data_IF_573279073031
#
_entry.id   IF_573279073031
#
_cell.length_a   1.000
_cell.length_b   1.000
_cell.length_c   1.000
_cell.angle_alpha   90.00
_cell.angle_beta   90.00
_cell.angle_gamma   90.00
#
_symmetry.space_group_name_H-M   'P 1'
#
loop_
_entity.id
_entity.type
_entity.pdbx_description
1 polymer ?
#
# COMPACT_ATOMS: atom_id res chain seq x y z
N UNK A 1 3.13 28.23 3.49
CA UNK A 1 4.11 27.83 4.34
C UNK A 1 3.93 26.70 4.14
N UNK A 2 4.43 25.93 3.61
CA UNK A 2 4.18 23.78 3.55
C UNK A 2 5.23 23.55 4.55
N UNK A 3 5.12 23.49 5.90
CA UNK A 3 5.79 22.84 7.57
C UNK A 3 6.45 22.04 6.95
N UNK A 4 7.31 21.82 6.52
CA UNK A 4 8.20 20.79 6.10
C UNK A 4 8.48 19.46 7.30
N UNK A 5 7.49 18.78 7.25
CA UNK A 5 7.24 17.39 8.43
C UNK A 5 8.69 17.25 8.54
N UNK A 6 9.54 17.64 9.85
CA UNK A 6 10.56 16.59 9.66
C UNK A 6 10.74 15.03 10.27
N UNK A 7 10.76 14.08 8.95
CA UNK A 7 10.92 12.51 9.11
C UNK A 7 11.01 12.20 10.98
N UNK A 8 12.46 12.71 10.88
CA UNK A 8 13.09 11.99 12.33
C UNK A 8 12.11 12.10 13.43
N UNK A 9 11.66 13.44 13.45
CA UNK A 9 10.77 14.27 14.63
C UNK A 9 8.89 13.51 14.78
N UNK A 10 8.40 12.82 13.39
CA UNK A 10 7.44 12.07 13.15
C UNK A 10 7.42 10.85 13.68
N UNK A 11 8.99 10.17 13.36
CA UNK A 11 8.94 8.76 13.72
C UNK A 11 9.03 8.95 15.19
N UNK A 12 9.84 9.49 15.98
CA UNK A 12 10.02 9.79 17.16
C UNK A 12 8.88 10.32 18.52
N UNK A 13 8.14 11.36 17.94
CA UNK A 13 6.90 11.78 18.47
C UNK A 13 5.46 11.08 17.86
N UNK A 14 5.66 10.18 17.04
CA UNK A 14 4.12 9.92 16.73
C UNK A 14 4.02 8.21 16.34
N UNK A 15 5.18 7.93 15.69
CA UNK A 15 4.76 6.91 14.83
C UNK A 15 5.66 5.89 16.37
N UNK A 16 6.88 6.07 16.70
CA UNK A 16 7.72 5.17 18.02
C UNK A 16 6.11 4.88 18.98
N UNK A 17 5.21 5.88 19.83
CA UNK A 17 4.84 5.99 20.49
C UNK A 17 3.60 4.87 20.30
N UNK A 18 3.18 4.19 19.25
CA UNK A 18 2.09 3.24 18.52
C UNK A 18 2.88 2.17 18.52
N UNK A 19 4.27 1.71 18.18
CA UNK A 19 4.47 0.57 17.89
C UNK A 19 4.99 -0.32 18.88
N UNK A 20 4.97 -1.54 18.85
CA UNK A 20 5.40 -2.36 19.84
C UNK A 20 6.59 -1.97 20.52
N UNK A 21 7.35 -2.34 21.85
CA UNK A 21 8.89 -1.44 22.20
C UNK A 21 10.22 -2.47 21.65
N UNK A 22 9.78 -3.47 20.81
CA UNK A 22 10.56 -4.36 20.38
C UNK A 22 10.71 -4.06 19.22
N UNK A 23 9.78 -3.38 18.14
CA UNK A 23 10.14 -2.79 16.63
C UNK A 23 11.11 -2.01 17.17
N UNK A 24 11.89 -1.85 16.37
CA UNK A 24 13.01 -0.74 15.64
C UNK A 24 12.51 -0.07 13.72
N UNK A 25 12.76 0.83 14.07
CA UNK A 25 12.17 2.06 12.73
C UNK A 25 13.72 2.16 12.07
N UNK A 26 14.06 1.92 11.16
CA UNK A 26 15.28 2.22 10.05
C UNK A 26 14.71 3.37 9.23
N UNK A 27 15.40 4.17 9.06
CA UNK A 27 15.52 5.23 8.17
C UNK A 27 16.29 5.86 7.40
N UNK A 28 15.77 5.62 5.90
CA UNK A 28 17.50 6.66 5.25
C UNK A 28 17.14 7.56 4.59
N UNK A 29 17.86 8.48 4.65
CA UNK A 29 17.47 9.76 3.61
C UNK A 29 18.03 9.17 1.76
N UNK A 30 17.48 9.69 1.25
CA UNK A 30 17.88 9.40 -0.29
C UNK A 30 19.23 9.95 -0.46
N UNK A 31 20.10 10.76 0.08
CA UNK A 31 21.22 10.83 -0.20
C UNK A 31 22.21 11.41 0.96
N UNK A 32 21.54 10.65 2.67
CA UNK A 32 21.73 11.46 3.85
C UNK A 32 22.39 10.18 4.70
N UNK A 33 22.37 10.23 5.92
CA UNK A 33 22.46 9.58 6.77
C UNK A 33 21.71 8.35 7.53
N UNK A 34 21.65 7.11 7.59
CA UNK A 34 20.97 5.96 8.10
C UNK A 34 20.48 6.32 9.08
N UNK A 35 19.62 6.40 10.03
CA UNK A 35 18.58 7.04 11.31
C UNK A 35 18.26 5.10 11.81
N UNK A 36 18.42 5.23 13.12
CA UNK A 36 18.29 3.66 13.49
C UNK A 36 17.25 4.31 14.79
N UNK A 37 15.96 4.42 14.97
CA UNK A 37 14.58 4.37 16.08
C UNK A 37 14.45 3.51 17.04
N UNK A 38 14.60 3.49 18.38
CA UNK A 38 13.72 2.25 18.95
C UNK A 38 12.72 2.87 20.14
N UNK A 39 12.43 2.12 20.92
CA UNK A 39 11.52 2.46 21.97
C UNK A 39 13.38 2.02 23.15
N UNK A 40 13.05 3.11 24.22
CA UNK A 40 13.98 2.91 24.71
C UNK A 40 13.93 1.70 26.15
N UNK A 41 12.60 1.23 26.01
CA UNK A 41 12.56 -0.38 27.20
C UNK A 41 12.16 -1.57 25.73
N UNK A 42 13.85 -1.43 25.88
CA UNK A 42 14.14 -2.81 25.23
C UNK A 42 13.98 -3.91 26.02
N UNK A 43 12.64 -4.07 27.41
CA UNK A 43 12.04 -5.13 27.90
C UNK A 43 10.85 -5.45 27.40
N UNK A 44 10.37 -5.88 26.53
CA UNK A 44 8.74 -6.08 26.42
C UNK A 44 8.57 -7.51 25.68
N UNK A 45 7.45 -8.50 25.55
CA UNK A 45 6.99 -9.31 25.81
C UNK A 45 7.06 -9.62 23.82
N UNK A 46 7.43 -10.24 23.52
CA UNK A 46 7.54 -10.28 21.95
C UNK A 46 5.90 -9.64 21.30
N UNK A 47 5.85 -8.82 20.12
CA UNK A 47 4.74 -8.67 19.31
C UNK A 47 3.98 -10.06 19.27
N UNK A 48 2.58 -9.76 18.82
CA UNK A 48 1.64 -10.99 18.50
C UNK A 48 1.73 -10.97 16.94
N UNK A 49 2.26 -12.37 17.03
CA UNK A 49 1.85 -12.27 15.17
C UNK A 49 0.85 -12.04 14.48
N UNK A 50 -0.60 -11.71 14.98
CA UNK A 50 -1.86 -11.36 14.22
C UNK A 50 -1.85 -10.31 14.26
N UNK A 51 -1.10 -9.58 15.07
CA UNK A 51 -1.00 -7.78 15.36
C UNK A 51 -0.33 -7.45 15.73
N UNK A 52 0.53 -7.02 14.94
CA UNK A 52 2.54 -6.49 15.54
C UNK A 52 2.28 -5.13 15.80
N UNK A 53 1.64 -4.43 15.08
CA UNK A 53 1.16 -2.67 15.57
C UNK A 53 -0.45 -2.37 14.61
N UNK A 54 -0.79 -1.47 15.24
CA UNK A 54 -2.16 -0.68 14.56
C UNK A 54 -1.57 0.63 14.92
N UNK A 55 -1.49 1.45 13.18
CA UNK A 55 -0.51 2.61 12.81
C UNK A 55 -2.17 3.49 12.09
N UNK A 56 -1.94 4.46 12.97
CA UNK A 56 -2.93 5.80 12.30
C UNK A 56 -2.17 6.02 10.69
N UNK A 57 -3.44 6.10 10.17
CA UNK A 57 -3.58 6.68 8.73
C UNK A 57 -2.76 7.43 7.88
N UNK A 58 -2.58 8.80 8.97
CA UNK A 58 -2.13 9.99 8.97
C UNK A 58 -0.56 9.70 8.94
N UNK A 59 -0.02 8.93 9.76
CA UNK A 59 1.41 8.89 10.25
C UNK A 59 2.11 8.61 9.09
N UNK A 60 1.57 6.83 8.74
CA UNK A 60 2.37 6.51 8.03
C UNK A 60 2.19 7.18 6.47
N UNK A 61 1.02 7.49 5.78
CA UNK A 61 0.65 8.46 4.84
C UNK A 61 1.84 9.86 4.77
N UNK A 62 2.35 10.25 5.74
CA UNK A 62 3.10 11.10 5.77
C UNK A 62 4.24 10.78 5.70
N UNK A 63 4.62 9.41 5.78
CA UNK A 63 6.32 8.64 5.59
C UNK A 63 6.12 7.93 4.14
N UNK A 64 5.11 8.11 3.67
CA UNK A 64 5.19 7.05 1.38
C UNK A 64 5.94 8.43 0.90
N UNK A 65 6.67 7.23 0.80
CA UNK A 65 7.87 8.52 -0.28
C UNK A 65 9.28 8.41 0.56
N UNK A 66 9.83 7.95 1.59
CA UNK A 66 10.94 7.81 2.66
C UNK A 66 11.28 6.26 2.46
N UNK A 67 12.06 5.87 2.30
CA UNK A 67 12.70 4.68 2.81
C UNK A 67 12.72 4.41 4.74
N UNK A 68 11.23 3.70 4.75
CA UNK A 68 11.27 2.86 6.16
C UNK A 68 11.18 1.91 6.51
N UNK A 69 12.24 1.18 7.15
CA UNK A 69 12.31 -0.53 7.18
C UNK A 69 11.74 -0.59 9.13
N UNK A 70 10.62 -1.04 9.19
CA UNK A 70 10.49 -1.75 10.36
C UNK A 70 11.09 -3.11 10.42
N UNK A 71 12.03 -3.46 11.95
CA UNK A 71 12.65 -4.53 11.86
C UNK A 71 11.59 -4.82 13.14
N UNK A 72 10.94 -6.53 13.07
CA UNK A 72 10.15 -7.29 13.91
C UNK A 72 10.75 -8.19 14.17
N UNK A 73 10.87 -8.11 15.45
CA UNK A 73 11.80 -9.63 16.38
C UNK A 73 9.94 -10.05 16.76
N UNK A 74 10.13 -11.67 15.97
CA UNK A 74 9.13 -11.86 16.60
C UNK A 74 9.75 -13.87 16.62
N UNK A 75 8.85 -14.46 17.85
CA UNK A 75 9.11 -16.21 17.86
C UNK A 75 11.02 -16.03 17.55
N UNK A 76 11.79 -15.33 18.15
CA UNK A 76 13.43 -15.83 17.76
C UNK A 76 13.44 -15.35 17.00
N UNK A 77 12.88 -15.14 15.42
CA UNK A 77 13.32 -14.92 14.06
C UNK A 77 13.11 -12.98 13.93
N UNK A 78 13.75 -12.62 13.19
CA UNK A 78 14.11 -11.25 12.94
C UNK A 78 12.72 -10.88 11.33
N UNK A 79 12.12 -10.21 11.22
CA UNK A 79 11.04 -9.60 10.08
C UNK A 79 11.44 -8.36 9.75
N UNK A 80 11.19 -8.32 8.21
CA UNK A 80 11.44 -6.24 7.77
C UNK A 80 10.49 -6.44 6.84
N UNK A 81 9.54 -5.39 7.32
CA UNK A 81 8.54 -4.62 6.70
C UNK A 81 8.74 -3.30 6.10
N UNK A 82 8.73 -3.21 5.04
CA UNK A 82 9.20 -1.48 4.07
C UNK A 82 7.80 -0.67 3.68
N UNK A 83 8.17 0.09 4.17
CA UNK A 83 7.28 1.33 3.82
C UNK A 83 7.48 2.00 3.11
N UNK A 84 7.68 2.38 1.44
CA UNK A 84 7.58 3.81 1.14
C UNK A 84 8.62 3.53 0.02
N UNK A 85 9.90 4.33 -0.24
CA UNK A 85 10.24 3.95 -1.30
C UNK A 85 11.73 3.33 -1.57
N UNK A 86 11.71 2.06 -1.93
CA UNK A 86 13.12 1.45 -2.38
C UNK A 86 13.48 1.78 -3.60
N UNK A 87 14.30 2.87 -2.94
CA UNK A 87 15.71 3.52 -4.03
C UNK A 87 16.56 2.80 -4.62
N UNK A 88 16.76 1.47 -4.26
CA UNK A 88 17.51 0.55 -4.16
C UNK A 88 17.71 -1.02 -5.15
N UNK A 89 16.02 -1.46 -4.80
CA UNK A 89 15.59 -2.53 -5.53
C UNK A 89 15.39 -1.80 -7.17
N UNK A 90 16.19 -2.07 -8.16
CA UNK A 90 15.70 -2.08 -9.43
C UNK A 90 14.58 -2.91 -10.20
N UNK A 91 14.08 -3.88 -9.07
CA UNK A 91 13.17 -4.52 -9.45
C UNK A 91 12.02 -3.93 -8.73
N UNK A 92 10.84 -3.25 -9.40
CA UNK A 92 9.42 -3.15 -9.54
C UNK A 92 9.05 -3.97 -8.28
N UNK A 93 9.03 -4.04 -7.42
CA UNK A 93 7.79 -4.80 -6.76
C UNK A 93 6.56 -4.06 -6.26
N UNK A 94 5.64 -4.75 -6.64
CA UNK A 94 4.38 -4.48 -6.36
C UNK A 94 3.54 -3.15 -5.36
N UNK A 95 4.65 -3.58 -4.45
CA UNK A 95 4.40 -2.69 -2.94
C UNK A 95 4.67 -0.97 -3.67
N UNK A 96 5.42 -0.29 -3.94
CA UNK A 96 5.43 0.66 -4.23
C UNK A 96 4.40 1.44 -5.10
N UNK A 97 3.83 1.35 -5.85
CA UNK A 97 2.12 1.79 -6.54
C UNK A 97 0.77 1.43 -5.64
N UNK A 98 1.43 -0.11 -4.59
CA UNK A 98 0.08 0.35 -3.75
C UNK A 98 -0.05 1.39 -2.50
N UNK A 99 1.51 1.69 -2.02
CA UNK A 99 1.33 2.50 -1.31
C UNK A 99 1.46 3.98 -1.89
N UNK A 100 1.55 4.09 -3.17
CA UNK A 100 1.54 5.34 -3.37
C UNK A 100 0.67 6.01 -4.26
N UNK A 101 -0.74 4.77 -3.93
CA UNK A 101 -2.10 5.08 -4.56
C UNK A 101 -3.16 5.22 -3.38
N UNK A 102 -2.45 4.35 -2.22
CA UNK A 102 -2.79 5.63 -0.83
C UNK A 102 -2.68 6.58 -0.35
N UNK A 103 -1.33 7.46 -0.94
CA UNK A 103 -1.15 8.67 -1.08
C UNK A 103 -2.46 9.39 -1.99
N UNK A 104 -2.96 9.47 -2.58
CA UNK A 104 -4.08 9.99 -3.73
C UNK A 104 -5.36 9.45 -2.56
N UNK A 105 -5.63 8.53 -2.30
CA UNK A 105 -6.52 8.48 -1.26
C UNK A 105 -6.84 7.63 -0.76
N UNK A 106 -7.69 7.73 0.51
CA UNK A 106 -7.45 6.59 1.79
C UNK A 106 -9.26 6.19 1.95
N UNK A 107 -10.13 6.13 0.86
CA UNK A 107 -11.16 5.51 0.77
C UNK A 107 -11.36 5.00 -0.47
N UNK A 108 -12.96 4.07 -0.02
CA UNK A 108 -12.69 3.16 -1.07
C UNK A 108 -13.73 4.02 -2.17
N UNK A 109 -13.60 3.64 -3.60
CA UNK A 109 -14.20 5.02 -4.68
C UNK A 109 -15.33 4.58 -4.90
N UNK A 110 -15.82 3.40 -4.71
CA UNK A 110 -17.15 2.96 -5.11
C UNK A 110 -18.03 3.17 -3.68
N UNK A 111 -17.77 2.22 -2.73
CA UNK A 111 -18.95 2.39 -1.67
C UNK A 111 -18.32 3.68 -0.34
N UNK A 112 -17.16 4.24 -0.38
CA UNK A 112 -16.71 5.34 0.42
C UNK A 112 -15.98 5.22 1.86
N UNK A 113 -16.03 2.88 2.07
CA UNK A 113 -15.19 3.10 3.40
C UNK A 113 -14.28 3.45 3.61
N UNK A 114 -14.09 4.43 4.58
CA UNK A 114 -12.68 4.97 4.93
C UNK A 114 -11.31 4.26 5.83
N UNK A 115 -10.24 4.29 5.47
CA UNK A 115 -9.33 3.81 6.35
C UNK A 115 -9.15 4.27 7.34
N UNK A 116 -9.09 3.36 8.63
CA UNK A 116 -8.62 3.67 9.69
C UNK A 116 -7.26 3.79 10.50
N UNK A 117 -6.53 2.94 9.91
CA UNK A 117 -5.39 2.44 10.75
C UNK A 117 -4.68 1.50 9.70
N UNK A 118 -3.30 1.40 9.64
CA UNK A 118 -2.55 0.45 8.75
C UNK A 118 -2.35 -0.63 10.16
N UNK A 119 -2.54 -1.70 9.50
CA UNK A 119 -2.33 -3.43 10.77
C UNK A 119 -1.24 -3.65 10.00
N UNK A 120 -0.17 -4.11 10.69
CA UNK A 120 0.84 -4.98 10.79
C UNK A 120 1.26 -6.31 11.47
N UNK A 121 1.34 -7.62 10.34
CA UNK A 121 0.75 -8.93 10.42
C UNK A 121 1.96 -10.03 10.49
N UNK A 122 1.78 -10.61 10.83
CA UNK A 122 2.71 -12.03 10.05
C UNK A 122 2.02 -12.73 9.37
N UNK A 123 1.92 -13.03 7.81
CA UNK A 123 0.82 -13.87 7.64
C UNK A 123 1.10 -15.39 7.23
N UNK A 124 1.05 -15.78 6.54
CA UNK A 124 0.66 -17.17 6.24
C UNK A 124 1.80 -17.89 5.92
N UNK A 125 2.36 -16.67 4.61
CA UNK A 125 3.38 -17.08 3.76
C UNK A 125 5.04 -16.88 4.28
N UNK A 126 4.72 -16.63 5.66
CA UNK A 126 5.66 -16.13 6.95
C UNK A 126 6.31 -14.62 6.53
N UNK A 127 5.80 -14.01 5.99
CA UNK A 127 6.35 -12.44 5.54
C UNK A 127 5.43 -11.19 6.96
N UNK A 128 5.57 -9.94 6.79
CA UNK A 128 5.05 -9.41 7.50
C UNK A 128 4.47 -8.65 6.69
N UNK A 129 3.31 -8.45 6.49
CA UNK A 129 2.25 -7.52 5.81
C UNK A 129 2.05 -6.32 6.03
N UNK A 130 1.53 -5.34 5.46
CA UNK A 130 0.91 -3.97 5.75
C UNK A 130 -0.19 -3.87 5.26
N UNK A 131 -1.42 -3.72 6.11
CA UNK A 131 -2.61 -3.59 5.34
C UNK A 131 -3.56 -2.20 5.63
N UNK A 132 -4.02 -1.88 4.75
CA UNK A 132 -4.57 -0.29 5.41
C UNK A 132 -6.41 -0.67 5.41
N UNK A 133 -6.64 -0.95 6.58
CA UNK A 133 -7.94 -0.79 7.17
C UNK A 133 -8.99 -0.26 7.65
N UNK A 134 -10.17 -0.64 7.26
CA UNK A 134 -11.33 0.47 7.48
C UNK A 134 -11.77 -0.01 8.96
N UNK A 135 -12.77 0.63 10.02
CA UNK A 135 -13.25 0.60 11.33
C UNK A 135 -13.84 -0.27 11.27
N UNK A 136 -14.60 -1.05 10.22
CA UNK A 136 -15.19 -2.54 9.77
C UNK A 136 -14.54 -3.27 9.47
N UNK A 137 -13.03 -3.50 9.85
CA UNK A 137 -12.23 -4.52 9.82
C UNK A 137 -11.84 -4.92 8.32
N UNK A 138 -12.34 -4.33 7.20
CA UNK A 138 -12.50 -4.37 5.53
C UNK A 138 -10.83 -4.15 5.22
N UNK A 139 -10.08 -4.43 4.59
CA UNK A 139 -9.16 -4.01 4.06
C UNK A 139 -9.12 -3.35 2.62
N UNK A 140 -8.54 -1.95 2.66
CA UNK A 140 -8.60 -1.45 1.47
C UNK A 140 -7.31 -2.18 0.54
N UNK A 141 -7.47 -2.23 -0.95
CA UNK A 141 -6.33 -2.73 -1.74
C UNK A 141 -6.10 -1.72 -2.59
N UNK A 142 -4.98 -1.93 -3.57
CA UNK A 142 -4.87 -1.25 -4.97
C UNK A 142 -5.67 -2.04 -5.63
N UNK A 143 -6.39 -1.49 -6.86
CA UNK A 143 -6.94 -2.16 -7.81
C UNK A 143 -6.41 -1.15 -9.26
N UNK A 144 -7.04 -1.78 -10.51
CA UNK A 144 -6.77 -1.44 -11.67
C UNK A 144 -8.47 -0.64 -11.96
N UNK A 145 -8.10 0.03 -12.75
CA UNK A 145 -9.49 1.42 -12.96
C UNK A 145 -9.93 0.13 -14.21
N UNK A 146 -9.28 0.23 -15.30
CA UNK A 146 -9.40 -0.91 -16.37
C UNK A 146 -8.84 -2.42 -15.71
N UNK A 147 -9.12 -3.41 -15.70
CA UNK A 147 -8.83 -4.76 -15.44
C UNK A 147 -7.73 -5.41 -16.50
N UNK A 148 -6.11 -5.79 -15.84
CA UNK A 148 -5.34 -5.93 -16.73
C UNK A 148 -5.71 -6.66 -17.63
N UNK A 149 -5.94 -7.39 -17.32
CA UNK A 149 -6.66 -8.38 -18.90
C UNK A 149 -7.27 -7.98 -19.99
N UNK A 150 -7.92 -6.79 -19.71
CA UNK A 150 -8.62 -6.32 -20.40
C UNK A 150 -8.38 -5.03 -21.22
N UNK A 151 -7.08 -4.55 -20.61
CA UNK A 151 -6.28 -3.21 -20.99
C UNK A 151 -5.92 -3.04 -22.30
N UNK A 152 -5.39 -4.19 -22.85
CA UNK A 152 -4.85 -4.07 -24.21
C UNK A 152 -5.87 -3.88 -25.03
N UNK A 153 -7.37 -4.56 -24.88
CA UNK A 153 -8.62 -4.19 -25.49
C UNK A 153 -9.07 -2.56 -25.72
N UNK A 154 -9.21 -2.15 -24.60
CA UNK A 154 -9.39 -0.85 -24.33
C UNK A 154 -8.18 0.08 -25.31
N UNK A 155 -7.20 0.18 -25.15
CA UNK A 155 -6.30 1.08 -25.72
C UNK A 155 -5.32 0.45 -26.65
N UNK A 156 -5.25 -0.66 -27.01
CA UNK A 156 -4.68 -1.33 -28.05
C UNK A 156 -3.14 -1.67 -27.69
N UNK A 157 -2.78 -1.48 -26.21
CA UNK A 157 -1.43 -1.71 -25.90
C UNK A 157 -1.39 -1.73 -24.06
N UNK A 158 -0.39 -2.47 -23.95
CA UNK A 158 -0.10 -3.10 -22.36
C UNK A 158 0.97 -2.04 -21.59
N UNK A 159 0.96 -0.82 -22.53
CA UNK A 159 2.13 0.60 -21.74
C UNK A 159 0.95 0.86 -20.72
N UNK A 160 1.48 1.32 -19.73
CA UNK A 160 0.92 1.80 -18.89
C UNK A 160 -0.64 1.23 -18.20
N UNK A 161 -0.40 -0.03 -18.52
CA UNK A 161 -1.52 -1.05 -17.46
C UNK A 161 -1.03 -0.99 -15.96
N UNK A 162 -0.04 -0.65 -15.32
CA UNK A 162 0.16 -0.77 -14.22
C UNK A 162 0.53 0.55 -13.77
N UNK A 163 0.16 1.45 -14.10
CA UNK A 163 0.48 2.93 -14.25
C UNK A 163 -0.55 3.42 -12.77
N UNK A 164 0.24 4.53 -12.16
CA UNK A 164 -1.05 5.26 -11.29
C UNK A 164 -2.34 5.79 -11.61
N UNK A 165 -2.72 5.82 -13.09
CA UNK A 165 -3.75 6.65 -14.03
C UNK A 165 -4.57 5.94 -13.85
N UNK A 166 -3.82 4.10 -13.82
CA UNK A 166 -4.67 2.78 -13.98
C UNK A 166 -5.28 2.68 -12.53
N UNK A 167 -4.69 3.13 -11.60
CA UNK A 167 -5.10 2.35 -10.49
C UNK A 167 -5.70 3.28 -9.81
N UNK A 168 -7.20 2.77 -8.66
CA UNK A 168 -7.63 3.33 -7.76
C UNK A 168 -7.82 2.28 -6.44
N UNK A 169 -8.14 2.97 -5.48
CA UNK A 169 -8.33 2.30 -4.09
C UNK A 169 -9.80 1.86 -3.87
N UNK A 170 -9.99 0.53 -3.37
CA UNK A 170 -11.29 0.22 -3.57
C UNK A 170 -11.30 -1.24 -2.16
N UNK A 171 -12.44 -1.60 -1.37
CA UNK A 171 -12.15 -2.01 -0.16
C UNK A 171 -12.35 -3.44 -1.28
N UNK A 172 -11.72 -4.56 -0.32
CA UNK A 172 -11.53 -6.23 -0.49
C UNK A 172 -13.00 -6.36 -1.15
N UNK A 173 -14.10 -6.29 -0.46
CA UNK A 173 -15.46 -6.35 -1.02
C UNK A 173 -16.17 -6.11 -2.64
N UNK A 174 -15.72 -4.54 -2.76
CA UNK A 174 -16.24 -3.95 -3.47
C UNK A 174 -15.07 -4.36 -5.02
N UNK A 175 -14.10 -4.43 -4.52
CA UNK A 175 -12.65 -5.30 -5.63
C UNK A 175 -13.11 -6.22 -6.14
N UNK A 176 -13.44 -7.25 -5.15
CA UNK A 176 -13.66 -8.77 -5.66
C UNK A 176 -15.22 -8.60 -6.36
N UNK A 177 -16.17 -7.67 -6.19
CA UNK A 177 -16.98 -7.38 -6.85
C UNK A 177 -17.09 -7.03 -7.88
N UNK A 178 -15.98 -6.23 -8.31
CA UNK A 178 -15.80 -5.71 -9.77
C UNK A 178 -14.99 -6.81 -10.39
N UNK A 179 -13.81 -7.34 -9.53
CA UNK A 179 -13.33 -8.70 -10.29
C UNK A 179 -12.70 -8.05 -11.67
N UNK A 180 -12.82 -8.55 -12.86
CA UNK A 180 -12.24 -8.29 -14.18
C UNK A 180 -13.33 -7.51 -14.82
N UNK A 181 -14.62 -7.40 -13.88
CA UNK A 181 -15.25 -6.14 -14.56
C UNK A 181 -14.93 -4.67 -15.32
N UNK A 182 -15.04 -4.40 -16.75
CA UNK A 182 -14.77 -3.17 -16.96
C UNK A 182 -15.66 -1.59 -16.37
N UNK A 183 -15.32 -0.72 -16.07
CA UNK A 183 -16.24 0.40 -15.59
C UNK A 183 -17.51 0.44 -16.30
N UNK A 184 -18.57 1.15 -16.09
CA UNK A 184 -19.73 1.15 -16.64
C UNK A 184 -19.56 2.45 -17.64
N UNK A 185 -20.02 2.37 -19.22
CA UNK A 185 -19.87 3.10 -20.47
C UNK A 185 -18.49 3.36 -20.80
N UNK A 186 -17.51 1.93 -20.47
CA UNK A 186 -16.37 1.01 -21.49
C UNK A 186 -16.79 -0.19 -22.51
N UNK A 187 -18.04 -0.48 -21.90
CA UNK A 187 -19.12 -1.59 -22.46
C UNK A 187 -19.22 -0.96 -23.92
N UNK A 188 -19.51 0.12 -24.42
CA UNK A 188 -19.83 0.39 -25.90
C UNK A 188 -18.71 0.53 -26.84
N UNK A 189 -17.66 -0.32 -26.24
CA UNK A 189 -16.66 -0.45 -27.38
C UNK A 189 -16.62 -1.74 -27.64
N UNK A 190 -17.14 -2.46 -26.74
CA UNK A 190 -17.13 -3.93 -27.31
C UNK A 190 -18.26 -4.20 -27.27
N UNK A 191 -18.89 -4.27 -28.79
CA UNK A 191 -20.37 -5.22 -28.90
C UNK A 191 -19.50 -6.92 -29.41
N UNK A 192 -19.80 -8.00 -29.00
CA UNK A 192 -19.79 -8.98 -28.53
C UNK A 192 -19.82 -9.39 -30.39
N UNK A 193 -20.38 -8.52 -31.55
CA UNK A 193 -20.41 -8.95 -33.14
C UNK A 193 -19.35 -8.47 -33.52
N UNK A 194 -18.48 -7.86 -32.74
CA UNK A 194 -16.83 -7.16 -33.21
C UNK A 194 -15.84 -7.90 -32.61
N UNK A 195 -15.94 -9.10 -32.11
CA UNK A 195 -15.19 -10.24 -31.90
C UNK A 195 -14.72 -10.77 -33.36
N UNK A 196 -14.19 -10.55 -34.25
CA UNK A 196 -13.79 -11.20 -35.75
C UNK A 196 -13.58 -10.06 -37.13
N UNK A 197 -13.68 -8.67 -37.11
CA UNK A 197 -13.51 -7.92 -37.85
C UNK A 197 -13.32 -7.03 -37.95
N UNK A 198 -12.04 -6.26 -38.74
CA UNK A 198 -10.98 -5.18 -37.59
C UNK A 198 -11.55 -4.29 -38.15
N UNK A 199 -12.79 -3.66 -37.25
CA UNK A 199 -13.38 -2.15 -37.30
C UNK A 199 -12.73 -1.76 -35.95
N UNK A 200 -11.51 -0.78 -35.99
CA UNK A 200 -11.11 -0.34 -34.86
C UNK A 200 -11.37 0.92 -35.26
N UNK A 201 -12.40 1.77 -35.09
CA UNK A 201 -12.61 3.49 -35.20
C UNK A 201 -11.93 3.80 -33.83
N UNK A 202 -10.54 4.87 -34.46
CA UNK A 202 -10.07 5.91 -34.06
C UNK A 202 -10.92 6.88 -34.16
#
# INVERSE_FOLDING_TARGET
>A
MTDVVDVGDLIKNELLPVLHPAISVHYAERNGPYHVYSCATGKGNAPQPELIAAIPVDILLSLIGERIVFHVPLGGKNFSCVVGADWFQRRHRTGSNRLAVFKKATHCVVCGTEAKEWQMSLQSDGEVHLDLKAENGCILTRDHIIPQSKYRFVFGTNKEIDSMQNSQVMCEICNNDKSDTLPEGVFCWFDETTIGNDNWII
#
